data_IF_207075809912
#
_entry.id   IF_207075809912
#
_cell.length_a   1.000
_cell.length_b   1.000
_cell.length_c   1.000
_cell.angle_alpha   90.00
_cell.angle_beta   90.00
_cell.angle_gamma   90.00
#
_symmetry.space_group_name_H-M   'P 1'
#
loop_
_entity.id
_entity.type
_entity.pdbx_description
1 polymer ?
#
# COMPACT_ATOMS: atom_id res chain seq x y z
N UNK A 1 -7.79 3.89 33.90
CA UNK A 1 -8.10 2.57 33.38
C UNK A 1 -8.33 1.88 32.19
N UNK A 2 -7.54 0.65 32.61
CA UNK A 2 -7.04 -0.19 30.89
C UNK A 2 -8.08 -1.07 30.45
N UNK A 3 -8.50 -0.77 29.49
CA UNK A 3 -9.36 -1.62 28.84
C UNK A 3 -8.26 -2.81 28.68
N UNK A 4 -8.42 -4.11 28.76
CA UNK A 4 -8.23 -5.38 28.15
C UNK A 4 -8.51 -5.28 26.94
N UNK A 5 -7.20 -5.63 25.77
CA UNK A 5 -8.06 -5.78 24.68
C UNK A 5 -7.58 -7.45 24.72
N UNK A 6 -8.80 -8.21 24.46
CA UNK A 6 -8.76 -9.58 24.74
C UNK A 6 -8.30 -10.33 22.91
N UNK A 7 -6.76 -10.61 23.58
CA UNK A 7 -5.78 -11.41 22.62
C UNK A 7 -6.70 -12.86 22.50
N UNK A 8 -8.10 -13.35 21.86
CA UNK A 8 -8.75 -14.31 21.65
C UNK A 8 -8.34 -14.76 20.09
N UNK A 9 -7.34 -14.98 19.71
CA UNK A 9 -7.51 -15.11 18.18
C UNK A 9 -8.00 -16.67 17.30
N UNK A 10 -8.80 -17.68 18.79
CA UNK A 10 -9.50 -18.65 18.26
C UNK A 10 -10.56 -18.08 17.34
N UNK A 11 -11.12 -19.05 16.69
CA UNK A 11 -11.76 -18.46 14.91
C UNK A 11 -11.34 -18.13 13.99
N UNK A 12 -10.59 -17.43 13.91
CA UNK A 12 -9.99 -16.42 13.05
C UNK A 12 -9.92 -16.97 11.81
N UNK A 13 -8.97 -18.19 11.79
CA UNK A 13 -8.61 -19.01 10.81
C UNK A 13 -9.12 -19.54 9.94
N UNK A 14 -10.46 -19.93 10.21
CA UNK A 14 -12.04 -19.83 9.64
C UNK A 14 -12.30 -18.50 8.59
N UNK A 15 -11.61 -17.49 8.80
CA UNK A 15 -11.87 -15.92 8.39
C UNK A 15 -10.82 -15.86 7.16
N UNK A 16 -9.97 -17.14 7.60
CA UNK A 16 -8.22 -16.93 6.59
C UNK A 16 -9.13 -16.58 4.86
N UNK A 17 -8.63 -15.75 4.41
CA UNK A 17 -8.91 -15.80 2.66
C UNK A 17 -7.55 -16.60 2.46
N UNK A 18 -7.67 -17.75 1.82
CA UNK A 18 -6.48 -18.17 1.11
C UNK A 18 -6.11 -17.24 -0.20
N UNK A 19 -5.61 -16.35 -0.38
CA UNK A 19 -5.12 -15.46 -1.28
C UNK A 19 -3.95 -16.47 -1.97
N UNK A 20 -3.95 -17.20 -3.15
CA UNK A 20 -2.67 -17.30 -4.17
C UNK A 20 -2.22 -16.27 -4.12
N UNK A 21 -0.71 -16.61 -3.70
CA UNK A 21 0.36 -16.04 -3.76
C UNK A 21 0.62 -15.70 -5.13
N UNK A 22 0.13 -14.69 -6.11
CA UNK A 22 0.84 -14.40 -7.20
C UNK A 22 1.90 -14.70 -7.26
N UNK A 23 2.29 -15.37 -8.87
CA UNK A 23 3.67 -15.28 -9.23
C UNK A 23 4.17 -14.10 -8.81
N UNK A 24 5.57 -14.47 -8.47
CA UNK A 24 6.49 -13.38 -7.43
C UNK A 24 7.30 -12.65 -8.71
N UNK A 25 5.96 -11.05 -9.37
CA UNK A 25 6.27 -10.09 -10.17
C UNK A 25 7.04 -9.36 -9.27
N UNK A 26 7.29 -9.59 -7.79
CA UNK A 26 8.77 -8.92 -7.20
C UNK A 26 9.78 -9.07 -8.27
N UNK A 27 10.61 -8.30 -8.24
CA UNK A 27 12.29 -8.29 -8.85
C UNK A 27 12.83 -9.52 -7.67
N UNK A 28 13.70 -10.01 -8.08
CA UNK A 28 15.04 -10.36 -7.10
C UNK A 28 15.07 -9.67 -6.36
N UNK A 29 14.46 -10.16 -4.88
CA UNK A 29 14.76 -9.30 -3.49
C UNK A 29 16.59 -8.79 -3.78
N UNK A 30 16.44 -7.24 -3.29
CA UNK A 30 17.67 -6.76 -3.57
C UNK A 30 18.72 -7.37 -2.38
N UNK A 31 19.69 -7.63 -2.39
CA UNK A 31 20.52 -8.57 -1.79
C UNK A 31 20.62 -7.76 -0.79
N UNK A 32 20.35 -6.55 -0.36
CA UNK A 32 20.72 -5.70 0.74
C UNK A 32 20.39 -6.00 1.64
N UNK A 33 20.68 -6.25 2.72
CA UNK A 33 19.93 -5.86 3.85
C UNK A 33 19.08 -5.09 4.45
N UNK A 34 17.87 -5.29 5.15
CA UNK A 34 16.95 -4.12 5.41
C UNK A 34 17.38 -3.26 6.36
N UNK A 35 17.95 -1.96 6.04
CA UNK A 35 18.41 -1.18 6.59
C UNK A 35 17.02 -0.54 7.07
N UNK A 36 17.18 -0.22 8.77
CA UNK A 36 15.92 0.29 9.33
C UNK A 36 16.65 1.64 9.35
N UNK A 37 15.82 2.35 8.42
CA UNK A 37 15.82 4.05 8.64
C UNK A 37 14.70 4.67 9.52
N UNK A 38 15.08 5.14 10.87
CA UNK A 38 14.04 5.84 11.15
C UNK A 38 13.27 7.43 11.03
N UNK A 39 13.77 7.77 9.57
CA UNK A 39 13.79 9.12 8.88
C UNK A 39 13.85 8.50 7.56
N UNK A 40 13.15 9.09 6.92
CA UNK A 40 13.64 9.01 4.87
C UNK A 40 14.57 10.70 4.78
N UNK A 41 15.74 10.36 4.37
CA UNK A 41 16.54 11.79 4.38
C UNK A 41 17.15 11.39 2.84
N UNK A 42 16.62 10.69 2.09
CA UNK A 42 17.16 10.37 1.30
C UNK A 42 16.86 11.57 0.22
N UNK A 43 17.89 12.42 -0.25
CA UNK A 43 17.02 13.00 -1.16
C UNK A 43 16.94 12.52 -2.83
N UNK A 44 15.60 12.71 -3.42
CA UNK A 44 15.62 11.93 -5.16
C UNK A 44 16.73 12.34 -5.99
N UNK A 45 17.42 11.73 -7.14
CA UNK A 45 18.28 11.96 -7.86
C UNK A 45 17.49 13.06 -8.47
N UNK A 46 17.88 13.79 -9.76
CA UNK A 46 17.27 14.27 -10.50
C UNK A 46 16.24 13.84 -11.72
N UNK A 47 17.13 12.60 -12.02
CA UNK A 47 16.08 11.88 -12.67
C UNK A 47 15.13 11.35 -11.93
N UNK A 48 14.76 11.15 -10.53
CA UNK A 48 13.82 10.19 -10.06
C UNK A 48 12.77 11.73 -9.62
N UNK A 49 13.15 13.07 -9.72
CA UNK A 49 12.24 14.23 -9.42
C UNK A 49 11.70 14.12 -10.23
N UNK A 50 11.98 13.82 -12.09
CA UNK A 50 11.19 13.90 -13.29
C UNK A 50 10.00 12.87 -12.98
N UNK A 51 10.22 11.07 -12.15
CA UNK A 51 8.98 10.79 -11.63
C UNK A 51 7.77 11.38 -10.89
N UNK A 52 8.57 12.08 -10.09
CA UNK A 52 7.51 12.78 -8.94
C UNK A 52 6.77 13.48 -9.77
N UNK A 53 7.30 14.41 -10.64
CA UNK A 53 6.33 15.01 -11.33
C UNK A 53 5.74 14.79 -12.62
N UNK A 54 5.70 14.23 -13.08
CA UNK A 54 4.71 12.92 -14.07
C UNK A 54 3.62 12.48 -12.67
N UNK A 55 4.45 12.04 -11.39
CA UNK A 55 2.94 11.25 -10.64
C UNK A 55 1.91 12.40 -10.21
N UNK A 56 2.32 13.64 -9.77
CA UNK A 56 1.94 14.69 -9.47
C UNK A 56 0.93 15.40 -10.34
N UNK A 57 1.35 15.21 -12.00
CA UNK A 57 0.15 15.58 -13.10
C UNK A 57 -0.82 14.62 -13.11
N UNK A 58 -0.14 13.42 -13.24
CA UNK A 58 -1.47 12.01 -12.95
C UNK A 58 -2.40 12.25 -11.60
N UNK A 59 -1.47 12.71 -11.27
CA UNK A 59 -2.75 12.88 -9.60
C UNK A 59 -3.92 14.02 -9.72
N UNK A 60 -3.42 15.27 -10.42
CA UNK A 60 -4.00 16.24 -10.60
C UNK A 60 -5.21 16.03 -11.23
N UNK A 61 -4.71 15.30 -12.23
CA UNK A 61 -5.66 14.43 -13.63
C UNK A 61 -6.81 13.98 -12.93
N UNK A 62 -6.63 12.81 -12.24
CA UNK A 62 -7.27 11.87 -11.53
C UNK A 62 -7.97 12.72 -10.45
N UNK A 63 -7.66 13.86 -9.96
CA UNK A 63 -8.34 14.35 -8.87
C UNK A 63 -9.52 15.20 -9.45
N UNK A 64 -9.21 15.70 -11.03
CA UNK A 64 -10.00 16.21 -11.83
C UNK A 64 -11.37 15.92 -12.01
N UNK A 65 -10.90 14.37 -12.16
CA UNK A 65 -11.86 13.16 -12.72
C UNK A 65 -12.50 12.37 -11.66
N UNK A 66 -12.42 13.08 -10.77
CA UNK A 66 -13.63 12.74 -8.80
C UNK A 66 -12.60 11.25 -8.58
N UNK A 67 -11.18 11.63 -8.47
CA UNK A 67 -10.60 10.11 -7.71
C UNK A 67 -10.51 10.61 -6.47
N UNK A 68 -11.73 10.03 -5.84
CA UNK A 68 -12.09 10.48 -4.39
C UNK A 68 -11.80 9.95 -3.49
N UNK A 69 -11.32 9.87 -1.84
CA UNK A 69 -11.54 8.79 -1.10
C UNK A 69 -12.61 7.83 -0.67
N UNK A 70 -13.64 8.50 -1.33
CA UNK A 70 -15.16 7.36 -1.44
C UNK A 70 -15.11 6.72 -2.68
N UNK A 71 -14.72 7.08 -4.44
CA UNK A 71 -14.69 6.51 -4.84
C UNK A 71 -13.37 5.44 -5.15
N UNK A 72 -12.49 5.10 -4.28
CA UNK A 72 -11.47 4.50 -4.33
C UNK A 72 -12.22 3.14 -3.38
N UNK A 73 -12.64 3.42 -1.98
CA UNK A 73 -13.14 2.33 -1.40
C UNK A 73 -14.31 1.89 -2.08
N UNK A 74 -15.09 2.73 -2.85
CA UNK A 74 -16.24 1.85 -3.42
C UNK A 74 -15.74 0.71 -4.27
N UNK A 75 -14.47 1.06 -5.21
CA UNK A 75 -13.94 0.49 -6.30
C UNK A 75 -13.79 -0.67 -5.75
N UNK A 76 -12.95 -0.86 -4.22
CA UNK A 76 -12.76 -2.07 -3.22
C UNK A 76 -13.48 -2.45 -3.02
N UNK A 77 -14.74 -2.16 -2.31
CA UNK A 77 -15.81 -2.98 -2.40
C UNK A 77 -16.21 -3.42 -3.42
N UNK A 78 -16.58 -3.39 -4.52
CA UNK A 78 -17.15 -3.81 -5.81
C UNK A 78 -16.47 -5.30 -5.97
N UNK A 79 -15.28 -5.01 -5.88
CA UNK A 79 -13.95 -6.01 -6.39
C UNK A 79 -14.32 -7.43 -5.45
N UNK A 80 -14.88 -6.63 -3.71
CA UNK A 80 -15.20 -8.07 -3.00
C UNK A 80 -16.78 -8.71 -3.11
N UNK A 81 -17.16 -8.20 -3.80
CA UNK A 81 -18.71 -8.73 -3.83
C UNK A 81 -19.21 -9.17 -4.93
#
# INVERSE_FOLDING_TARGET
MYLPLQDNNKGWHNKWFIVSNPASSLPPKIRFPLVHKAYWDDIPMPEEMTQVDVLLSELASLKATGLTATAVTLSFYKRLT
#
